data_IF_703224675698
#
_entry.id   IF_703224675698
#
_cell.length_a   1.000
_cell.length_b   1.000
_cell.length_c   1.000
_cell.angle_alpha   90.00
_cell.angle_beta   90.00
_cell.angle_gamma   90.00
#
_symmetry.space_group_name_H-M   'P 1'
#
loop_
_entity.id
_entity.type
_entity.pdbx_description
1 polymer ?
#
# COMPACT_ATOMS: atom_id res chain seq x y z
N UNK A 1 -9.70 26.65 19.70
CA UNK A 1 -10.39 25.59 20.01
C UNK A 1 -11.52 25.67 20.03
N UNK A 2 -12.58 25.32 19.95
CA UNK A 2 -14.09 25.23 20.11
C UNK A 2 -14.40 25.08 21.37
N UNK A 3 -15.16 25.79 22.50
CA UNK A 3 -15.31 25.98 23.58
C UNK A 3 -16.57 25.96 24.11
N UNK A 4 -17.39 25.29 23.22
CA UNK A 4 -19.07 25.66 22.99
C UNK A 4 -19.23 23.87 23.42
N UNK A 5 -20.50 23.96 23.94
CA UNK A 5 -20.85 22.40 24.20
C UNK A 5 -22.56 22.27 23.87
N UNK A 6 -23.37 21.88 23.48
CA UNK A 6 -24.90 21.82 23.76
C UNK A 6 -25.10 20.94 25.09
N UNK A 7 -26.01 21.47 25.73
CA UNK A 7 -26.02 21.41 27.26
C UNK A 7 -26.56 19.84 27.35
N UNK A 8 -27.57 19.33 26.69
CA UNK A 8 -28.19 17.93 26.93
C UNK A 8 -26.89 17.14 26.57
N UNK A 9 -26.21 17.49 25.38
CA UNK A 9 -24.89 16.31 25.51
C UNK A 9 -23.90 16.59 26.49
N UNK A 10 -23.65 17.94 27.41
CA UNK A 10 -22.69 17.62 28.22
C UNK A 10 -23.40 16.77 29.73
N UNK A 11 -24.61 16.95 29.86
CA UNK A 11 -25.39 16.31 30.43
C UNK A 11 -24.98 14.61 30.48
N UNK A 12 -25.71 14.18 28.95
CA UNK A 12 -25.12 13.21 28.81
C UNK A 12 -23.56 12.60 29.28
N UNK A 13 -22.71 13.41 28.93
CA UNK A 13 -21.70 13.25 28.99
C UNK A 13 -21.07 12.85 30.30
N UNK A 14 -21.97 13.82 31.24
CA UNK A 14 -21.58 13.71 32.83
C UNK A 14 -22.33 12.67 33.26
N UNK A 15 -23.18 12.13 33.09
CA UNK A 15 -24.15 10.87 32.70
C UNK A 15 -23.14 9.45 32.57
N UNK A 16 -22.29 9.31 31.92
CA UNK A 16 -21.38 8.36 31.37
C UNK A 16 -20.11 8.32 31.83
N UNK A 17 -19.65 9.45 32.35
CA UNK A 17 -18.66 9.62 33.27
C UNK A 17 -18.86 8.98 34.89
N UNK A 18 -19.72 9.70 35.05
CA UNK A 18 -20.30 9.22 36.54
C UNK A 18 -20.35 7.20 36.35
N UNK A 19 -20.39 6.80 35.33
CA UNK A 19 -20.71 5.34 34.92
C UNK A 19 -19.49 4.44 34.98
N UNK A 20 -18.42 5.49 34.83
CA UNK A 20 -17.33 4.87 34.40
C UNK A 20 -16.47 4.94 33.27
N UNK A 21 -16.83 6.28 32.10
CA UNK A 21 -16.63 6.17 31.45
C UNK A 21 -15.11 7.25 31.57
N UNK A 22 -13.69 6.82 30.41
CA UNK A 22 -12.83 8.31 30.80
C UNK A 22 -13.20 9.11 29.99
N UNK A 23 -13.24 10.07 29.77
CA UNK A 23 -13.26 11.78 28.98
C UNK A 23 -11.91 12.16 28.65
N UNK A 24 -11.74 12.33 27.56
CA UNK A 24 -9.90 13.36 27.58
C UNK A 24 -10.78 14.74 26.41
N UNK A 25 -10.85 16.30 26.96
CA UNK A 25 -11.49 16.97 26.60
C UNK A 25 -10.73 18.46 27.38
N UNK A 26 -10.77 19.33 26.73
CA UNK A 26 -10.91 20.66 27.27
C UNK A 26 -12.23 20.64 27.65
N UNK A 27 -12.08 22.17 29.13
CA UNK A 27 -13.28 21.94 30.04
C UNK A 27 -14.18 23.09 28.99
N UNK A 28 -15.48 23.06 28.53
CA UNK A 28 -16.74 23.73 28.05
C UNK A 28 -16.55 24.85 28.86
N UNK A 29 -17.03 26.31 28.34
CA UNK A 29 -17.49 27.19 29.11
C UNK A 29 -18.82 28.16 28.49
N UNK A 30 -19.28 27.61 27.57
CA UNK A 30 -20.40 28.18 26.92
C UNK A 30 -21.46 27.23 26.12
N UNK A 31 -22.20 27.35 26.43
CA UNK A 31 -23.69 26.41 25.80
C UNK A 31 -23.43 26.78 24.30
N UNK A 32 -23.79 25.61 23.16
CA UNK A 32 -24.52 25.90 21.80
C UNK A 32 -25.54 26.44 21.64
N UNK A 33 -25.70 27.76 21.41
CA UNK A 33 -26.86 28.56 20.99
C UNK A 33 -27.56 29.22 22.28
N UNK A 34 -28.81 30.03 22.12
CA UNK A 34 -28.92 30.83 22.90
C UNK A 34 -30.32 30.73 23.60
N UNK A 35 -31.04 29.15 23.00
CA UNK A 35 -32.14 28.76 24.19
C UNK A 35 -31.57 28.38 25.49
N UNK A 36 -32.74 28.50 26.59
CA UNK A 36 -32.21 28.91 27.76
C UNK A 36 -31.36 29.90 28.18
N UNK A 37 -30.90 30.96 27.92
CA UNK A 37 -29.71 31.73 27.97
C UNK A 37 -30.28 32.93 29.25
N UNK A 38 -29.69 33.03 30.35
CA UNK A 38 -28.00 32.87 30.64
C UNK A 38 -28.09 31.49 31.88
N UNK A 39 -29.66 30.99 31.89
CA UNK A 39 -29.88 29.76 32.97
C UNK A 39 -28.81 28.10 32.33
N UNK A 40 -28.38 28.17 31.01
CA UNK A 40 -28.19 26.90 30.12
C UNK A 40 -26.82 27.31 30.25
N UNK A 41 -25.94 28.65 30.44
CA UNK A 41 -24.62 28.42 30.60
C UNK A 41 -24.35 28.77 31.98
N UNK A 42 -25.05 28.89 33.10
CA UNK A 42 -24.89 28.73 34.30
C UNK A 42 -24.79 27.07 34.77
N UNK A 43 -25.93 26.35 34.37
CA UNK A 43 -25.83 24.81 34.54
C UNK A 43 -24.75 24.72 33.97
N UNK A 44 -24.70 24.40 32.57
CA UNK A 44 -23.05 23.96 32.34
C UNK A 44 -21.58 24.58 32.86
N UNK A 45 -21.72 25.70 33.40
CA UNK A 45 -20.90 25.67 34.04
C UNK A 45 -20.98 25.29 35.63
N UNK A 46 -21.79 24.69 36.11
CA UNK A 46 -21.56 24.33 36.93
C UNK A 46 -21.95 22.28 36.81
N UNK A 47 -21.82 21.89 35.92
CA UNK A 47 -21.61 20.48 35.56
C UNK A 47 -20.06 20.68 35.11
N UNK A 48 -19.83 21.57 34.38
CA UNK A 48 -18.12 21.54 34.04
C UNK A 48 -17.38 21.70 35.05
N UNK A 49 -17.89 22.69 36.41
CA UNK A 49 -16.65 22.77 37.66
C UNK A 49 -16.97 21.34 38.87
N UNK A 50 -17.89 20.82 38.64
CA UNK A 50 -18.05 19.28 39.00
C UNK A 50 -17.28 18.38 38.70
N UNK A 51 -17.23 18.16 37.16
CA UNK A 51 -16.71 17.46 36.67
C UNK A 51 -15.26 17.34 36.50
N UNK A 52 -14.39 18.29 35.81
CA UNK A 52 -13.12 19.16 35.66
C UNK A 52 -12.72 19.33 36.57
N UNK A 53 -13.59 19.53 37.79
CA UNK A 53 -12.30 20.12 39.14
C UNK A 53 -11.82 20.67 39.04
N UNK A 54 -10.42 20.99 39.88
CA UNK A 54 -9.41 21.16 39.37
C UNK A 54 -8.32 21.30 38.11
N UNK A 55 -8.85 20.51 37.78
CA UNK A 55 -8.04 20.25 36.29
C UNK A 55 -7.93 21.64 35.33
N UNK A 56 -6.79 21.69 34.72
CA UNK A 56 -6.38 23.28 33.75
C UNK A 56 -5.78 22.58 32.44
N UNK A 57 -5.21 21.61 32.43
CA UNK A 57 -5.15 21.02 31.25
C UNK A 57 -3.36 21.35 30.97
N UNK A 58 -2.98 21.85 32.32
CA UNK A 58 -1.23 21.99 31.98
C UNK A 58 -1.05 21.46 33.69
N UNK A 59 -0.84 21.83 34.40
CA UNK A 59 -0.75 21.25 35.97
C UNK A 59 -1.09 20.36 36.80
N UNK A 60 -2.23 20.58 36.27
CA UNK A 60 -3.38 19.54 36.77
C UNK A 60 -4.29 19.09 35.62
N UNK A 61 -4.15 17.53 35.52
CA UNK A 61 -4.36 17.37 34.05
C UNK A 61 -5.50 16.20 34.10
N UNK A 62 -5.40 15.65 35.47
CA UNK A 62 -6.57 14.65 35.41
C UNK A 62 -7.70 14.86 36.96
N UNK A 63 -8.91 14.91 36.59
CA UNK A 63 -10.06 14.72 37.55
C UNK A 63 -11.03 13.46 38.07
N UNK A 64 -10.97 12.58 39.02
CA UNK A 64 -11.85 11.42 39.40
C UNK A 64 -13.25 12.09 39.50
N UNK A 65 -13.96 11.58 38.74
CA UNK A 65 -15.98 12.01 38.93
C UNK A 65 -16.57 10.58 38.73
N UNK A 66 -17.41 10.50 39.75
CA UNK A 66 -18.28 9.67 39.92
C UNK A 66 -17.06 8.13 39.63
N UNK A 67 -17.59 7.14 38.87
CA UNK A 67 -16.66 6.10 38.58
C UNK A 67 -15.97 6.24 37.77
N UNK A 68 -15.88 7.06 37.22
CA UNK A 68 -14.95 7.60 35.66
C UNK A 68 -13.85 8.28 35.88
N UNK A 69 -13.15 9.18 34.67
CA UNK A 69 -12.50 10.22 34.90
C UNK A 69 -12.44 11.38 34.04
N UNK A 70 -11.82 13.03 34.21
CA UNK A 70 -11.77 13.66 33.12
C UNK A 70 -10.46 14.17 33.17
N UNK A 71 -9.89 14.31 31.55
CA UNK A 71 -8.67 14.18 31.24
C UNK A 71 -8.64 15.30 30.32
N UNK A 72 -7.84 16.36 30.46
CA UNK A 72 -7.11 17.65 29.55
C UNK A 72 -5.85 17.62 29.72
N UNK A 73 -5.47 17.92 28.62
CA UNK A 73 -4.21 18.53 28.18
C UNK A 73 -3.19 17.57 28.28
N UNK A 74 -3.39 16.35 28.12
CA UNK A 74 -2.44 14.74 27.66
C UNK A 74 -2.96 14.07 26.29
N UNK A 75 -1.84 13.74 25.79
CA UNK A 75 -1.83 12.49 24.43
C UNK A 75 -2.44 11.58 24.78
N UNK A 76 -3.90 11.21 23.87
CA UNK A 76 -5.02 10.03 24.01
C UNK A 76 -4.16 8.80 24.18
N UNK A 77 -2.74 8.67 23.54
CA UNK A 77 -2.11 7.37 23.06
C UNK A 77 -1.31 6.80 24.89
N UNK A 78 -0.92 7.99 25.68
CA UNK A 78 -0.16 8.20 26.83
C UNK A 78 -1.35 7.70 27.49
N UNK A 79 -2.55 8.16 27.58
CA UNK A 79 -3.47 8.10 28.47
C UNK A 79 -3.90 6.40 28.99
N UNK A 80 -4.15 5.84 27.03
CA UNK A 80 -4.19 4.41 26.97
C UNK A 80 -3.69 3.59 27.46
N UNK A 81 -2.32 3.81 27.09
CA UNK A 81 -1.35 2.66 27.70
C UNK A 81 -1.52 2.74 29.19
N UNK A 82 -1.00 3.55 30.03
CA UNK A 82 -2.05 3.95 31.50
C UNK A 82 -3.11 3.44 31.91
N UNK A 83 -3.78 3.55 31.13
CA UNK A 83 -5.09 2.51 31.25
C UNK A 83 -4.98 0.72 30.97
N UNK A 84 -3.60 0.69 30.91
CA UNK A 84 -3.11 -0.81 30.14
C UNK A 84 -3.91 -1.49 28.85
N UNK A 85 -4.26 -0.48 28.29
CA UNK A 85 -4.72 -0.25 26.53
C UNK A 85 -4.06 -0.47 25.70
N UNK A 86 -3.26 -1.52 25.01
CA UNK A 86 -2.02 -1.27 24.08
C UNK A 86 -2.59 -0.82 22.81
N UNK A 87 -1.74 -0.51 21.88
CA UNK A 87 -1.93 -0.22 20.67
C UNK A 87 -3.05 -1.26 19.90
N UNK A 88 -3.78 -0.98 19.28
CA UNK A 88 -4.62 -2.06 18.51
C UNK A 88 -4.00 -2.53 17.02
N UNK A 89 -3.17 -1.77 16.46
CA UNK A 89 -2.65 -2.32 15.85
C UNK A 89 -1.25 -1.22 16.08
N UNK A 90 0.38 -1.68 16.05
CA UNK A 90 1.65 -1.17 16.09
C UNK A 90 2.60 -1.85 15.13
N UNK A 91 3.40 -1.09 14.39
CA UNK A 91 4.10 -1.54 13.20
C UNK A 91 5.98 -0.80 13.49
N UNK A 92 6.62 -1.58 13.13
CA UNK A 92 8.44 -1.27 13.48
C UNK A 92 8.58 -1.26 11.97
N UNK A 93 9.54 -0.56 11.51
CA UNK A 93 9.85 -0.28 9.81
C UNK A 93 11.56 0.41 10.05
N UNK A 94 12.46 -0.20 9.08
CA UNK A 94 13.50 0.42 9.01
C UNK A 94 13.62 1.96 7.91
N UNK A 95 12.40 2.30 7.66
CA UNK A 95 12.28 3.21 6.61
C UNK A 95 11.75 4.43 7.14
N UNK A 96 13.01 5.43 6.71
CA UNK A 96 12.45 6.95 7.79
C UNK A 96 10.89 7.08 7.03
N UNK A 97 9.92 7.39 8.05
CA UNK A 97 8.82 8.65 7.24
C UNK A 97 7.44 7.29 6.69
N UNK A 98 7.95 5.87 7.32
CA UNK A 98 7.08 4.94 6.93
C UNK A 98 5.48 5.19 7.46
N UNK A 99 4.42 4.93 6.72
CA UNK A 99 2.88 5.89 7.11
C UNK A 99 2.12 4.73 6.55
N UNK A 100 1.72 3.59 8.01
CA UNK A 100 0.96 2.86 7.69
C UNK A 100 -0.77 3.56 8.38
N UNK A 101 -1.92 2.78 7.49
CA UNK A 101 -3.24 3.41 8.37
C UNK A 101 -3.76 2.01 8.30
N UNK A 102 -5.19 1.97 9.05
CA UNK A 102 -5.57 0.71 9.14
C UNK A 102 -7.08 0.93 9.68
N UNK A 103 -8.14 0.37 9.16
CA UNK A 103 -9.45 -0.07 9.80
C UNK A 103 -9.56 -1.43 10.26
N UNK A 104 -9.69 -1.71 11.65
CA UNK A 104 -9.87 -3.26 12.46
C UNK A 104 -11.26 -3.28 12.21
N UNK A 105 -12.08 -4.57 12.39
CA UNK A 105 -13.24 -5.20 12.10
C UNK A 105 -13.33 -6.22 13.26
N UNK A 106 -14.65 -6.38 14.17
CA UNK A 106 -14.58 -8.31 14.17
C UNK A 106 -15.64 -8.55 14.30
N UNK A 107 -15.58 -10.34 14.90
CA UNK A 107 -16.93 -10.53 14.39
C UNK A 107 -16.51 -11.97 15.79
N UNK A 108 -17.47 -12.94 15.94
CA UNK A 108 -17.59 -14.25 16.57
C UNK A 108 -16.45 -15.57 16.38
N UNK A 109 -15.79 -15.00 15.21
CA UNK A 109 -14.81 -16.12 14.77
C UNK A 109 -13.40 -15.92 14.19
N UNK A 110 -13.48 -14.60 14.19
CA UNK A 110 -12.41 -13.45 12.83
C UNK A 110 -12.40 -11.86 13.56
N UNK A 111 -10.92 -11.50 13.57
CA UNK A 111 -10.34 -10.31 14.19
C UNK A 111 -10.11 -10.32 12.06
N UNK A 112 -10.54 -8.79 11.95
CA UNK A 112 -10.21 -8.91 10.18
C UNK A 112 -9.40 -7.23 10.35
N UNK A 113 -8.58 -6.63 10.24
CA UNK A 113 -7.39 -5.88 9.79
C UNK A 113 -7.04 -5.17 8.11
N UNK A 114 -7.84 -4.53 7.65
CA UNK A 114 -7.69 -3.16 6.75
C UNK A 114 -6.76 -2.79 6.69
N UNK A 115 -5.00 -2.87 6.30
CA UNK A 115 -3.86 -2.59 6.71
C UNK A 115 -3.60 -1.65 4.94
N UNK A 116 -3.44 -0.51 4.95
CA UNK A 116 -2.69 0.76 3.62
C UNK A 116 -1.59 1.24 3.95
N UNK A 117 -0.58 1.17 2.91
CA UNK A 117 0.72 1.78 2.62
C UNK A 117 -0.03 3.03 1.99
N UNK A 118 0.34 4.13 2.57
CA UNK A 118 -0.08 5.42 3.14
C UNK A 118 1.18 6.52 2.91
N UNK A 119 2.57 5.69 2.25
CA UNK A 119 3.31 6.34 2.12
C UNK A 119 3.20 7.65 0.91
N UNK A 120 3.27 7.10 -0.21
CA UNK A 120 2.78 8.29 -1.38
C UNK A 120 1.56 9.42 -0.83
N UNK A 121 0.80 8.90 0.16
CA UNK A 121 -0.35 10.08 0.49
C UNK A 121 0.02 10.59 1.65
N UNK A 122 1.35 10.87 2.04
CA UNK A 122 1.25 10.93 3.57
C UNK A 122 1.59 12.77 3.44
N UNK A 123 0.86 13.50 4.50
CA UNK A 123 0.60 14.57 4.06
C UNK A 123 0.28 15.21 3.08
N UNK A 124 -0.49 14.84 2.12
CA UNK A 124 -1.51 15.36 1.00
C UNK A 124 -3.05 15.45 1.66
N UNK A 125 -3.16 16.83 0.87
CA UNK A 125 -4.46 17.16 1.33
C UNK A 125 -5.46 16.70 0.01
N UNK A 126 -6.64 16.00 0.77
CA UNK A 126 -7.73 15.37 -0.49
C UNK A 126 -8.30 16.75 -1.35
N UNK A 127 -7.51 18.17 -0.72
CA UNK A 127 -8.99 18.89 -1.45
C UNK A 127 -7.43 19.37 -3.06
N UNK A 128 -6.52 18.93 -2.52
CA UNK A 128 -5.59 19.97 -3.74
C UNK A 128 -5.49 18.48 -4.78
N UNK A 129 -5.45 19.35 -5.71
CA UNK A 129 -5.09 18.26 -6.98
C UNK A 129 -3.72 18.38 -7.45
N UNK A 130 -3.26 17.31 -7.28
CA UNK A 130 -1.70 16.49 -7.55
C UNK A 130 -2.19 15.68 -8.85
N UNK A 131 -0.30 15.87 -9.79
CA UNK A 131 -0.10 15.15 -10.86
C UNK A 131 0.91 14.49 -10.81
N UNK A 132 1.20 13.58 -10.26
CA UNK A 132 2.13 12.03 -10.03
C UNK A 132 2.81 12.11 -11.04
N UNK A 133 4.02 12.40 -11.80
CA UNK A 133 4.43 11.56 -12.77
C UNK A 133 5.61 10.69 -12.70
N UNK A 134 5.96 10.62 -11.40
CA UNK A 134 6.63 9.50 -10.81
C UNK A 134 5.84 9.36 -9.44
N UNK A 135 5.26 8.13 -9.03
CA UNK A 135 5.04 7.44 -7.83
C UNK A 135 6.24 6.90 -7.23
N UNK A 136 6.60 7.75 -6.29
CA UNK A 136 7.04 6.53 -5.52
C UNK A 136 7.22 5.32 -5.15
N UNK A 137 7.80 4.81 -5.98
CA UNK A 137 7.70 3.12 -5.77
C UNK A 137 8.11 2.18 -4.31
N UNK A 138 8.05 2.90 -3.14
CA UNK A 138 8.11 2.55 -1.93
C UNK A 138 7.72 1.46 -1.87
N UNK A 139 8.53 0.17 -1.70
CA UNK A 139 7.68 -1.15 -0.81
C UNK A 139 8.02 -0.59 0.71
N UNK A 140 7.28 -0.85 1.41
CA UNK A 140 7.32 -0.96 3.16
C UNK A 140 7.21 -2.22 3.93
N UNK A 141 8.27 -3.09 3.99
CA UNK A 141 8.63 -3.47 4.78
C UNK A 141 8.53 -3.57 6.18
N UNK A 142 7.47 -4.51 6.89
CA UNK A 142 7.25 -3.75 8.34
C UNK A 142 6.93 -5.01 9.38
N UNK A 143 7.35 -5.19 10.56
CA UNK A 143 6.32 -5.78 11.61
C UNK A 143 5.51 -5.44 12.22
N UNK A 144 4.44 -5.80 11.86
CA UNK A 144 3.17 -5.10 12.22
C UNK A 144 2.80 -6.26 13.48
N UNK A 145 2.37 -5.86 14.81
CA UNK A 145 2.22 -6.24 16.01
C UNK A 145 0.45 -5.58 16.09
N UNK A 146 -0.37 -7.06 16.17
CA UNK A 146 -2.11 -6.62 16.36
C UNK A 146 -1.96 -6.91 17.62
N UNK A 147 -3.59 -6.11 17.91
CA UNK A 147 -4.14 -6.61 19.42
C UNK A 147 -5.10 -8.12 19.58
N UNK A 148 -4.17 -9.24 18.95
CA UNK A 148 -5.11 -10.44 18.72
C UNK A 148 -4.26 -11.49 19.31
N UNK A 149 -4.46 -12.78 19.81
CA UNK A 149 -3.63 -13.63 20.86
C UNK A 149 -4.96 -15.45 19.92
N UNK A 150 -3.95 -16.08 19.84
CA UNK A 150 -4.63 -17.25 19.85
C UNK A 150 -5.38 -17.65 18.74
N UNK A 151 -5.18 -16.74 17.52
CA UNK A 151 -5.61 -17.23 16.61
C UNK A 151 -4.65 -17.10 15.36
N UNK A 152 -5.02 -17.46 14.25
CA UNK A 152 -4.41 -17.88 12.88
C UNK A 152 -4.07 -17.21 11.78
N UNK A 153 -3.20 -16.75 11.55
CA UNK A 153 -3.12 -14.98 10.55
C UNK A 153 -3.44 -15.79 9.12
N UNK A 154 -4.23 -14.90 8.54
CA UNK A 154 -4.36 -15.16 6.52
C UNK A 154 -3.97 -13.54 6.29
N UNK A 155 -3.52 -13.93 5.11
CA UNK A 155 -3.81 -12.48 3.84
C UNK A 155 -4.36 -13.29 2.89
N UNK A 156 -5.33 -11.72 2.53
CA UNK A 156 -6.27 -11.68 1.59
C UNK A 156 -5.94 -10.45 0.71
N UNK A 157 -5.31 -10.91 -0.64
CA UNK A 157 -5.56 -9.40 -1.15
C UNK A 157 -6.21 -9.05 -2.13
N UNK A 158 -6.47 -7.91 -1.90
CA UNK A 158 -8.26 -7.52 -2.53
C UNK A 158 -8.16 -7.12 -3.44
N UNK A 159 -6.86 -6.75 -4.85
CA UNK A 159 -6.73 -7.05 -5.97
C UNK A 159 -7.24 -8.06 -7.20
N UNK A 160 -6.82 -9.14 -6.38
CA UNK A 160 -6.93 -10.82 -7.14
C UNK A 160 -7.91 -11.51 -6.14
N UNK A 161 -8.37 -11.58 -5.03
CA UNK A 161 -8.81 -12.51 -4.24
C UNK A 161 -8.22 -13.68 -3.76
N UNK A 162 -7.01 -14.02 -3.85
CA UNK A 162 -6.16 -15.05 -3.43
C UNK A 162 -6.16 -14.55 -2.09
N UNK A 163 -6.24 -15.56 -1.10
CA UNK A 163 -6.10 -15.64 0.11
C UNK A 163 -4.58 -16.52 0.65
N UNK A 164 -4.00 -16.71 1.47
CA UNK A 164 -2.76 -17.09 1.86
C UNK A 164 -2.40 -16.98 3.43
N UNK A 165 -2.80 -18.43 3.81
CA UNK A 165 -1.89 -18.69 5.23
C UNK A 165 -0.68 -17.94 5.59
N UNK A 166 -0.42 -17.61 6.77
CA UNK A 166 0.42 -16.57 7.22
C UNK A 166 1.29 -17.56 7.94
N UNK A 167 2.32 -18.07 7.84
CA UNK A 167 3.04 -19.76 8.37
C UNK A 167 4.47 -18.78 9.30
N UNK A 168 4.68 -17.26 9.27
CA UNK A 168 5.96 -16.42 9.85
C UNK A 168 5.05 -15.41 10.12
N UNK A 169 5.09 -16.02 11.96
CA UNK A 169 4.31 -14.72 12.85
C UNK A 169 4.96 -15.79 14.38
N UNK A 170 4.82 -14.78 15.20
CA UNK A 170 4.95 -15.04 17.19
C UNK A 170 4.02 -14.17 17.48
N UNK A 171 3.68 -14.97 18.75
CA UNK A 171 3.02 -14.18 19.99
C UNK A 171 3.78 -13.79 20.80
N UNK A 172 3.50 -12.47 21.15
CA UNK A 172 4.26 -11.88 22.25
C UNK A 172 3.09 -10.83 23.22
N UNK A 173 3.71 -11.34 24.59
CA UNK A 173 2.61 -9.93 25.25
C UNK A 173 1.35 -9.57 24.96
N UNK A 174 0.65 -10.86 24.46
CA UNK A 174 -1.01 -10.33 23.82
C UNK A 174 -1.18 -9.80 22.65
N UNK A 175 -0.25 -9.99 21.79
CA UNK A 175 -0.25 -9.44 20.50
C UNK A 175 0.75 -10.72 19.68
N UNK A 176 -0.16 -10.24 18.27
CA UNK A 176 0.34 -11.35 17.37
C UNK A 176 1.08 -10.05 16.19
N UNK A 177 2.28 -10.97 15.78
CA UNK A 177 3.35 -10.05 15.39
C UNK A 177 3.66 -10.82 14.12
N UNK A 178 3.54 -10.18 13.02
CA UNK A 178 3.56 -10.71 11.32
C UNK A 178 4.21 -9.28 11.03
N UNK A 179 5.59 -10.45 10.24
CA UNK A 179 6.35 -9.38 9.37
C UNK A 179 5.80 -9.37 7.64
N UNK A 180 5.12 -7.89 7.32
CA UNK A 180 4.13 -7.79 5.96
C UNK A 180 5.21 -6.97 4.97
N UNK A 181 4.95 -6.60 3.79
CA UNK A 181 5.70 -5.94 2.97
C UNK A 181 4.33 -5.51 1.76
N UNK A 182 4.55 -3.84 1.91
CA UNK A 182 3.50 -3.40 1.32
C UNK A 182 4.13 -2.85 0.37
N UNK A 183 2.93 -3.35 -1.30
CA UNK A 183 3.47 -2.31 -2.29
C UNK A 183 3.45 -1.20 -2.17
N UNK A 184 3.74 -0.32 -3.28
CA UNK A 184 3.70 1.31 -3.29
C UNK A 184 1.80 1.74 -3.36
N UNK A 185 1.57 2.41 -2.65
CA UNK A 185 0.34 2.03 -2.04
C UNK A 185 -0.56 0.95 -2.10
N UNK A 186 -0.14 0.11 -1.91
CA UNK A 186 -0.71 -1.51 -1.78
C UNK A 186 -1.53 -1.17 -0.53
N UNK A 187 -2.09 -2.28 -0.50
CA UNK A 187 -3.24 -2.44 0.78
C UNK A 187 -3.71 -4.49 1.16
N UNK A 188 -3.52 -4.84 2.13
CA UNK A 188 -4.14 -5.77 2.31
C UNK A 188 -4.67 -6.13 3.72
N UNK A 189 -6.00 -6.92 3.45
CA UNK A 189 -6.50 -7.71 4.56
C UNK A 189 -5.52 -8.81 5.53
N UNK A 190 -5.34 -8.56 6.79
CA UNK A 190 -4.62 -9.54 7.67
C UNK A 190 -6.08 -10.02 8.53
N UNK A 191 -6.34 -11.34 8.36
CA UNK A 191 -7.56 -11.99 8.84
C UNK A 191 -7.31 -12.70 10.10
N UNK A 192 -7.39 -12.90 11.17
CA UNK A 192 -7.04 -14.02 12.21
C UNK A 192 -8.20 -14.62 12.43
N UNK A 193 -7.97 -15.95 12.42
CA UNK A 193 -9.43 -16.78 12.55
C UNK A 193 -8.81 -17.46 13.74
N UNK A 194 -10.35 -18.27 14.82
CA UNK A 194 -10.34 -19.09 15.72
C UNK A 194 -9.93 -20.58 14.81
N UNK A 195 -8.61 -21.04 14.40
CA UNK A 195 -8.38 -22.14 14.12
C UNK A 195 -7.19 -23.10 14.80
N UNK A 196 -7.03 -24.51 14.62
CA UNK A 196 -5.99 -24.93 15.37
C UNK A 196 -4.71 -23.91 14.31
N UNK A 197 -3.48 -24.25 15.66
CA UNK A 197 -2.45 -23.53 15.12
C UNK A 197 -1.78 -24.59 14.08
N UNK A 198 -1.43 -24.57 13.19
CA UNK A 198 -0.42 -25.14 12.32
C UNK A 198 0.96 -24.48 12.58
N UNK A 199 2.56 -25.94 12.63
CA UNK A 199 3.58 -25.29 12.42
C UNK A 199 3.71 -23.90 11.84
N UNK A 200 4.41 -22.93 12.33
CA UNK A 200 4.46 -21.72 12.11
C UNK A 200 5.88 -21.46 12.53
N UNK A 201 6.98 -20.30 11.83
CA UNK A 201 7.58 -20.21 11.98
C UNK A 201 7.63 -18.75 13.09
N UNK A 202 9.02 -18.76 13.81
CA UNK A 202 8.87 -17.46 15.02
C UNK A 202 10.30 -16.67 14.59
N UNK A 203 10.87 -17.34 14.05
CA UNK A 203 12.57 -16.78 13.88
C UNK A 203 13.21 -17.17 12.43
N UNK A 204 13.54 -16.00 11.61
CA UNK A 204 14.02 -16.23 10.80
C UNK A 204 15.35 -15.45 11.00
N UNK A 205 16.21 -16.08 10.39
CA UNK A 205 18.04 -15.46 10.75
C UNK A 205 18.36 -15.34 8.70
N UNK A 206 19.30 -14.69 8.25
CA UNK A 206 19.80 -14.72 7.20
C UNK A 206 21.63 -14.51 7.32
N UNK A 207 22.59 -15.34 6.89
CA UNK A 207 23.91 -15.15 7.36
C UNK A 207 24.00 -14.45 8.79
N UNK A 208 23.51 -15.31 9.52
CA UNK A 208 23.73 -15.30 11.13
C UNK A 208 23.12 -14.06 11.45
N UNK A 209 22.64 -12.98 11.09
CA UNK A 209 21.51 -12.10 11.50
C UNK A 209 20.26 -12.07 11.23
N UNK A 210 19.28 -12.02 12.56
CA UNK A 210 18.00 -11.78 12.55
C UNK A 210 17.30 -10.88 11.81
N UNK A 211 16.70 -11.72 10.71
CA UNK A 211 15.41 -10.79 10.18
C UNK A 211 14.10 -10.02 10.78
N UNK A 212 14.28 -12.03 11.43
CA UNK A 212 12.33 -11.57 12.05
C UNK A 212 12.75 -12.27 13.66
N UNK A 213 12.59 -11.62 14.44
CA UNK A 213 12.04 -10.90 14.98
C UNK A 213 13.09 -9.29 14.79
N UNK A 214 12.59 -8.31 14.59
CA UNK A 214 13.17 -6.86 15.03
C UNK A 214 13.63 -6.43 13.63
N UNK A 215 13.26 -6.49 12.68
CA UNK A 215 13.12 -5.84 11.26
C UNK A 215 14.26 -5.54 10.70
N UNK A 216 15.44 -6.49 11.22
CA UNK A 216 17.02 -5.55 10.71
C UNK A 216 17.32 -5.26 9.61
N UNK A 217 16.49 -5.48 8.62
CA UNK A 217 16.96 -5.14 6.98
C UNK A 217 16.65 -3.89 6.40
N UNK A 218 17.43 -2.97 5.95
CA UNK A 218 16.92 -1.96 4.96
C UNK A 218 17.27 -2.16 3.31
N UNK A 219 16.32 -1.25 2.68
CA UNK A 219 15.98 -1.49 1.18
C UNK A 219 15.97 -2.91 0.61
N UNK A 220 14.50 -3.05 0.68
CA UNK A 220 14.20 -3.98 -0.39
C UNK A 220 12.31 -3.78 -1.35
N UNK A 221 13.08 -3.90 -2.62
CA UNK A 221 11.96 -3.90 -3.15
C UNK A 221 11.13 -5.31 -3.41
N UNK A 222 11.78 -6.24 -2.43
CA UNK A 222 11.18 -7.82 -2.87
C UNK A 222 10.88 -7.97 -1.21
N UNK A 223 10.16 -9.33 -1.05
CA UNK A 223 10.49 -9.91 0.54
C UNK A 223 11.80 -10.48 0.41
N UNK A 224 12.56 -10.91 1.32
CA UNK A 224 13.20 -11.67 1.72
C UNK A 224 13.33 -13.23 1.21
N UNK A 225 12.51 -13.23 1.94
CA UNK A 225 11.73 -15.15 1.64
C UNK A 225 10.32 -15.00 1.59
N UNK A 226 9.34 -15.63 0.90
CA UNK A 226 8.14 -15.92 1.07
C UNK A 226 7.67 -17.59 1.37
N UNK A 227 6.88 -18.00 2.19
CA UNK A 227 6.79 -19.06 2.69
C UNK A 227 5.81 -19.21 2.53
N UNK A 228 5.09 -20.32 1.67
CA UNK A 228 3.96 -20.34 1.12
C UNK A 228 3.27 -22.02 1.59
N UNK A 229 2.20 -22.46 2.11
CA UNK A 229 1.68 -23.57 2.28
C UNK A 229 0.34 -23.72 0.95
N UNK A 230 0.75 -24.90 0.04
CA UNK A 230 -0.54 -25.36 -0.54
C UNK A 230 -0.58 -26.67 -0.29
N UNK A 231 -1.97 -27.25 0.68
CA UNK A 231 -2.76 -28.45 1.40
C UNK A 231 -1.40 -28.59 2.16
N UNK A 232 -1.00 -29.92 1.88
CA UNK A 232 0.06 -30.25 2.97
C UNK A 232 1.57 -29.71 3.05
N UNK A 233 1.75 -29.50 1.52
CA UNK A 233 3.33 -28.78 1.04
C UNK A 233 3.54 -27.50 1.80
N UNK A 234 4.60 -27.38 2.54
CA UNK A 234 5.53 -25.52 2.45
C UNK A 234 6.33 -25.73 1.89
N UNK A 235 6.18 -24.45 0.95
CA UNK A 235 7.86 -24.37 0.03
C UNK A 235 8.36 -22.95 0.55
N UNK A 236 9.11 -22.57 0.17
CA UNK A 236 9.77 -21.63 0.42
C UNK A 236 10.26 -20.54 -1.16
N UNK A 237 10.44 -19.21 -1.43
CA UNK A 237 10.97 -18.27 -2.41
C UNK A 237 11.78 -17.59 -2.04
N UNK A 238 13.16 -17.63 -2.28
CA UNK A 238 14.36 -16.95 -1.21
C UNK A 238 14.39 -15.92 -2.54
N UNK A 239 14.59 -14.84 -1.92
CA UNK A 239 14.68 -13.84 -2.94
C UNK A 239 15.82 -12.88 -2.75
N UNK A 240 16.77 -13.16 -2.01
CA UNK A 240 18.34 -13.01 -1.99
C UNK A 240 19.14 -14.19 -1.43
N UNK A 241 20.21 -13.79 -2.44
CA UNK A 241 21.13 -14.88 -1.54
C UNK A 241 21.84 -15.17 -0.06
N UNK A 242 22.02 -16.02 0.51
CA UNK A 242 21.68 -15.84 1.38
C UNK A 242 22.12 -17.30 2.36
N UNK A 243 23.02 -17.94 3.46
CA UNK A 243 22.50 -19.04 4.19
C UNK A 243 20.98 -18.31 5.35
N UNK A 244 19.87 -19.56 5.42
CA UNK A 244 18.42 -18.79 5.96
C UNK A 244 18.35 -20.22 6.96
N UNK A 245 18.19 -19.75 8.76
CA UNK A 245 17.62 -20.15 9.28
C UNK A 245 16.39 -20.11 9.94
N UNK A 246 15.35 -20.86 9.56
CA UNK A 246 14.17 -20.80 10.12
C UNK A 246 14.04 -21.87 11.72
N UNK A 247 13.81 -20.97 12.62
CA UNK A 247 12.97 -22.21 14.02
C UNK A 247 11.55 -21.52 13.66
N UNK A 248 11.29 -23.15 14.15
CA UNK A 248 9.94 -23.32 14.56
C UNK A 248 9.34 -22.83 15.69
N UNK A 249 8.19 -23.23 16.20
CA UNK A 249 7.19 -22.76 17.09
C UNK A 249 7.50 -24.02 17.86
N UNK A 250 7.77 -25.25 17.21
CA UNK A 250 8.41 -26.33 18.12
C UNK A 250 9.52 -26.92 18.28
N UNK A 251 9.94 -25.72 18.09
CA UNK A 251 11.81 -25.81 18.26
C UNK A 251 12.38 -26.69 17.35
N UNK A 252 12.08 -27.11 15.96
CA UNK A 252 12.04 -27.33 14.78
C UNK A 252 13.39 -26.29 14.31
N UNK A 253 14.04 -27.05 13.41
CA UNK A 253 14.87 -25.84 13.17
C UNK A 253 14.82 -26.46 11.47
N UNK A 254 15.19 -25.28 10.27
CA UNK A 254 15.21 -25.60 9.15
C UNK A 254 16.54 -24.52 8.46
N UNK A 255 17.59 -25.45 7.64
CA UNK A 255 17.88 -24.82 6.83
C UNK A 255 18.07 -24.77 5.50
N UNK A 256 18.52 -23.31 4.66
CA UNK A 256 17.89 -23.35 3.57
C UNK A 256 19.01 -22.46 3.25
N UNK A 257 20.18 -22.70 1.85
CA UNK A 257 20.86 -21.84 0.87
C UNK A 257 20.62 -21.85 -0.07
N UNK A 258 21.08 -20.36 -0.23
CA UNK A 258 20.53 -19.88 -1.90
C UNK A 258 22.61 -19.12 -2.56
N UNK A 259 22.72 -19.56 -3.22
CA UNK A 259 24.06 -19.28 -3.24
C UNK A 259 23.84 -18.57 -4.66
N UNK A 260 22.97 -18.71 -5.44
CA UNK A 260 22.84 -17.77 -6.84
C UNK A 260 22.19 -16.33 -6.39
N UNK A 261 23.13 -15.07 -6.80
CA UNK A 261 21.55 -13.84 -6.96
C UNK A 261 20.73 -13.78 -8.04
N UNK A 262 19.81 -12.94 -7.94
CA UNK A 262 19.31 -12.68 -8.76
C UNK A 262 19.64 -12.08 -10.20
N UNK A 263 19.35 -12.69 -11.18
CA UNK A 263 20.22 -11.91 -12.77
C UNK A 263 19.14 -11.31 -12.91
N UNK A 264 19.33 -10.01 -13.73
CA UNK A 264 18.77 -8.71 -14.00
C UNK A 264 19.39 -8.61 -15.71
N UNK A 265 17.97 -9.13 -16.51
CA UNK A 265 18.54 -8.16 -18.00
C UNK A 265 17.77 -6.80 -18.47
N UNK A 266 18.29 -6.26 -18.53
CA UNK A 266 17.91 -4.51 -19.25
C UNK A 266 17.51 -5.01 -20.56
N UNK A 267 15.81 -4.66 -20.75
CA UNK A 267 15.56 -4.44 -22.44
C UNK A 267 16.20 -3.44 -23.07
N UNK A 268 17.09 -3.59 -24.36
CA UNK A 268 17.64 -3.08 -24.81
C UNK A 268 17.87 -2.66 -26.44
N UNK A 269 17.88 -1.81 -27.46
CA UNK A 269 17.79 -1.59 -28.84
C UNK A 269 16.01 -1.31 -29.29
N UNK A 270 15.48 -1.27 -30.45
CA UNK A 270 14.40 -0.38 -30.38
C UNK A 270 13.20 -1.39 -30.37
N UNK A 271 12.51 0.10 -29.86
CA UNK A 271 10.92 -0.51 -29.74
C UNK A 271 10.36 -0.05 -30.94
N UNK A 272 8.80 -0.68 -31.18
CA UNK A 272 7.82 -0.82 -32.14
C UNK A 272 6.44 -0.19 -31.49
N UNK A 273 6.10 0.99 -31.59
CA UNK A 273 5.14 1.50 -30.96
C UNK A 273 3.81 1.38 -32.39
N UNK A 274 2.52 1.12 -31.62
CA UNK A 274 1.66 1.98 -32.86
C UNK A 274 0.34 2.22 -32.00
N UNK A 275 -0.05 3.06 -32.36
CA UNK A 275 -1.27 4.25 -32.20
C UNK A 275 -2.09 4.44 -32.95
N UNK A 276 -3.22 4.61 -32.08
CA UNK A 276 -4.96 4.77 -33.57
C UNK A 276 -4.81 5.74 -34.01
N UNK A 277 -4.93 5.32 -35.31
CA UNK A 277 -4.99 6.43 -36.28
C UNK A 277 -6.73 7.06 -36.22
N UNK A 278 -7.65 6.77 -35.51
CA UNK A 278 -8.79 7.44 -35.10
C UNK A 278 -8.48 8.54 -34.12
N UNK A 279 -7.76 8.35 -33.10
CA UNK A 279 -7.10 9.48 -32.12
C UNK A 279 -5.99 10.28 -32.84
N UNK A 280 -5.58 10.29 -33.94
CA UNK A 280 -4.64 11.40 -34.54
C UNK A 280 -3.39 10.56 -34.53
N UNK A 281 -2.23 8.92 -34.08
CA UNK A 281 -1.78 8.54 -34.09
C UNK A 281 -1.09 8.57 -35.57
N UNK A 282 0.25 8.48 -35.42
CA UNK A 282 0.94 8.15 -36.85
C UNK A 282 1.00 6.24 -37.60
N UNK A 283 -0.03 5.82 -36.74
CA UNK A 283 -0.26 4.46 -36.97
C UNK A 283 1.15 3.55 -36.33
N UNK A 284 2.25 3.60 -36.82
CA UNK A 284 3.40 3.24 -36.04
C UNK A 284 4.87 4.15 -35.97
N UNK A 285 5.38 3.53 -35.05
CA UNK A 285 6.93 4.56 -34.83
C UNK A 285 7.84 4.02 -34.02
N UNK A 286 9.15 3.89 -34.65
CA UNK A 286 10.17 3.32 -33.93
C UNK A 286 10.61 3.95 -32.96
N UNK A 287 11.27 3.52 -32.26
CA UNK A 287 11.81 4.49 -30.91
C UNK A 287 13.15 3.80 -30.45
N UNK A 288 14.16 4.38 -30.13
CA UNK A 288 15.37 3.99 -29.77
C UNK A 288 15.18 3.65 -28.17
N UNK A 289 14.82 4.86 -27.40
CA UNK A 289 15.13 5.57 -26.10
C UNK A 289 12.84 5.48 -25.63
N UNK A 290 12.71 4.65 -24.91
CA UNK A 290 11.52 5.06 -23.83
C UNK A 290 11.48 6.03 -23.84
N UNK A 291 10.23 7.12 -23.73
CA UNK A 291 9.95 8.09 -23.43
C UNK A 291 8.75 8.76 -23.02
N UNK A 292 8.30 9.39 -22.47
CA UNK A 292 6.57 10.13 -22.33
C UNK A 292 6.19 10.91 -24.18
N UNK A 293 4.80 9.93 -24.03
CA UNK A 293 4.23 10.73 -25.32
C UNK A 293 4.22 12.47 -25.47
N UNK A 294 4.77 13.03 -24.40
CA UNK A 294 4.53 14.40 -24.34
C UNK A 294 5.80 14.72 -25.16
N UNK A 295 6.79 14.10 -25.16
CA UNK A 295 8.38 14.74 -25.57
C UNK A 295 8.70 14.30 -27.13
N UNK A 296 7.50 13.78 -27.61
CA UNK A 296 7.43 13.47 -29.32
C UNK A 296 7.51 15.19 -30.06
N UNK A 297 8.49 15.23 -30.86
CA UNK A 297 8.15 16.38 -31.67
C UNK A 297 6.26 16.03 -32.59
N UNK A 298 6.30 14.95 -33.45
CA UNK A 298 4.94 14.63 -33.62
C UNK A 298 3.90 14.95 -32.98
N UNK A 299 3.34 15.93 -33.34
CA UNK A 299 1.83 16.30 -32.32
C UNK A 299 0.89 15.15 -32.62
N UNK A 300 0.50 14.31 -33.46
CA UNK A 300 -0.44 13.40 -32.99
C UNK A 300 0.06 12.16 -31.81
N UNK A 301 1.23 11.96 -31.80
CA UNK A 301 2.00 11.70 -30.58
C UNK A 301 1.80 12.31 -29.50
N UNK A 302 2.49 13.68 -29.56
CA UNK A 302 2.58 14.76 -28.10
C UNK A 302 1.16 14.72 -27.39
N UNK A 303 0.48 14.99 -28.14
CA UNK A 303 -1.19 15.23 -27.22
C UNK A 303 -2.06 13.74 -27.89
N UNK A 304 -1.32 12.54 -27.88
CA UNK A 304 -2.11 11.36 -27.84
C UNK A 304 -2.85 10.89 -26.40
N UNK A 305 -4.30 10.67 -26.71
CA UNK A 305 -4.91 9.87 -25.39
C UNK A 305 -5.25 8.72 -26.22
N UNK A 306 -5.35 7.38 -25.06
CA UNK A 306 -6.01 6.37 -25.86
C UNK A 306 -5.10 5.14 -25.27
N UNK A 307 -5.04 4.36 -25.96
CA UNK A 307 -4.51 3.09 -26.12
C UNK A 307 -2.97 3.49 -26.97
N UNK A 308 -1.93 2.88 -26.48
CA UNK A 308 -0.67 2.32 -27.68
C UNK A 308 0.03 0.90 -26.96
N UNK A 309 0.12 0.39 -28.22
CA UNK A 309 1.01 -0.75 -28.50
C UNK A 309 2.27 -0.75 -28.34
N UNK A 310 3.15 -1.13 -27.69
CA UNK A 310 4.91 -1.58 -27.61
C UNK A 310 4.71 -2.95 -28.02
N UNK A 311 5.56 -3.05 -29.30
CA UNK A 311 5.86 -4.34 -29.24
C UNK A 311 7.61 -4.39 -29.38
N UNK A 312 8.18 -5.97 -28.83
CA UNK A 312 9.41 -5.85 -28.75
C UNK A 312 10.08 -7.58 -28.61
N UNK A 313 10.53 -7.88 -29.49
CA UNK A 313 11.25 -9.36 -29.36
C UNK A 313 12.34 -9.19 -28.40
N UNK A 314 12.40 -10.36 -27.67
CA UNK A 314 13.72 -10.39 -26.53
C UNK A 314 13.89 -12.03 -26.54
N UNK A 315 15.57 -11.74 -25.87
CA UNK A 315 15.76 -13.35 -25.93
C UNK A 315 16.05 -13.89 -24.42
N UNK A 316 15.50 -14.77 -24.13
CA UNK A 316 15.72 -15.25 -22.54
C UNK A 316 16.82 -16.61 -22.63
N UNK A 317 18.36 -16.46 -21.79
CA UNK A 317 18.59 -17.34 -21.83
C UNK A 317 18.87 -19.06 -20.98
N UNK A 318 18.62 -19.56 -21.74
CA UNK A 318 18.95 -21.09 -21.09
C UNK A 318 18.64 -21.27 -19.86
N UNK A 319 17.36 -21.74 -18.77
CA UNK A 319 17.15 -21.21 -17.61
C UNK A 319 16.59 -22.62 -17.14
N UNK A 320 16.26 -23.07 -16.15
CA UNK A 320 15.75 -24.14 -15.35
C UNK A 320 14.46 -23.16 -15.11
N UNK A 321 13.44 -23.23 -16.00
CA UNK A 321 12.04 -22.48 -15.18
C UNK A 321 11.33 -23.25 -13.91
N UNK A 322 11.68 -24.60 -13.99
CA UNK A 322 11.04 -25.25 -12.71
C UNK A 322 11.72 -24.85 -11.53
N UNK A 323 12.38 -24.05 -11.56
CA UNK A 323 13.16 -23.87 -9.89
C UNK A 323 13.67 -22.13 -10.32
N UNK A 324 13.30 -21.37 -11.01
CA UNK A 324 13.63 -20.30 -11.55
C UNK A 324 12.42 -19.71 -12.04
N UNK A 325 11.92 -18.53 -11.72
CA UNK A 325 10.88 -17.41 -11.78
C UNK A 325 11.29 -16.09 -12.90
N UNK A 326 10.48 -15.61 -13.53
CA UNK A 326 11.07 -14.56 -14.83
C UNK A 326 10.03 -13.81 -14.15
N UNK A 327 10.27 -12.47 -13.45
CA UNK A 327 9.59 -11.44 -13.43
C UNK A 327 9.87 -10.51 -14.13
N UNK A 328 8.88 -9.93 -15.16
CA UNK A 328 8.95 -7.95 -16.01
C UNK A 328 8.74 -6.81 -15.10
N UNK A 329 9.53 -6.34 -15.29
CA UNK A 329 9.13 -4.93 -14.52
C UNK A 329 9.29 -4.19 -15.58
N UNK A 330 8.11 -3.62 -15.94
CA UNK A 330 7.81 -2.33 -16.92
C UNK A 330 8.55 -1.02 -16.76
N UNK A 331 8.90 -1.10 -15.49
CA UNK A 331 9.30 0.43 -15.12
C UNK A 331 8.34 1.68 -14.65
N UNK A 332 8.60 2.63 -15.01
CA UNK A 332 7.53 3.62 -14.92
C UNK A 332 6.59 3.69 -16.00
N UNK A 333 5.04 3.39 -15.65
CA UNK A 333 3.78 3.33 -16.83
C UNK A 333 2.96 4.24 -16.19
N UNK A 334 2.32 5.22 -17.32
CA UNK A 334 1.34 6.06 -17.00
C UNK A 334 0.51 6.02 -18.10
N UNK A 335 -0.83 5.31 -17.72
CA UNK A 335 -1.43 5.70 -16.31
C UNK A 335 -1.65 3.61 -16.29
N UNK A 336 -2.01 3.52 -17.17
CA UNK A 336 -2.32 1.57 -16.58
C UNK A 336 -2.02 0.81 -17.79
N UNK A 337 -1.79 -0.42 -17.47
CA UNK A 337 -0.73 -1.31 -18.58
C UNK A 337 -1.40 -2.82 -18.24
N UNK A 338 -1.00 -3.45 -19.40
CA UNK A 338 -1.26 -5.06 -19.83
C UNK A 338 -0.11 -5.21 -20.50
N UNK A 339 -0.02 -6.34 -20.21
CA UNK A 339 0.68 -7.49 -21.62
C UNK A 339 0.35 -8.35 -22.08
N UNK A 340 1.31 -9.15 -23.19
CA UNK A 340 0.79 -10.36 -23.87
C UNK A 340 2.27 -10.67 -24.05
N UNK A 341 2.69 -12.10 -23.92
CA UNK A 341 3.67 -12.65 -23.72
C UNK A 341 3.43 -13.83 -24.36
N UNK A 342 4.48 -13.99 -25.85
CA UNK A 342 3.67 -14.95 -27.14
C UNK A 342 2.71 -15.47 -27.37
N UNK A 343 1.77 -14.55 -26.90
CA UNK A 343 0.50 -14.85 -27.24
C UNK A 343 -0.35 -14.82 -26.04
N UNK A 344 0.11 -14.90 -25.09
CA UNK A 344 -0.74 -15.13 -23.98
C UNK A 344 -1.03 -13.86 -23.00
N UNK A 345 -2.40 -13.23 -23.22
CA UNK A 345 -2.60 -11.60 -22.84
C UNK A 345 -2.53 -11.82 -21.01
N UNK A 346 -2.00 -11.09 -20.21
CA UNK A 346 -2.27 -11.08 -18.88
C UNK A 346 -3.33 -10.23 -17.84
N UNK A 347 -3.38 -9.99 -17.40
CA UNK A 347 -4.69 -9.31 -16.48
C UNK A 347 -4.16 -8.01 -16.45
N UNK A 348 -4.81 -6.54 -16.42
CA UNK A 348 -4.37 -5.08 -16.19
C UNK A 348 -4.14 -5.04 -15.30
N UNK A 349 -2.80 -4.18 -15.05
CA UNK A 349 -2.55 -3.65 -14.10
C UNK A 349 -2.71 -2.07 -14.06
N UNK A 350 -3.49 -1.41 -13.12
CA UNK A 350 -3.76 0.16 -13.12
C UNK A 350 -2.99 0.71 -12.13
N UNK A 351 -2.33 0.30 -10.87
CA UNK A 351 -1.84 0.60 -9.58
C UNK A 351 -0.03 0.42 -10.29
N UNK A 352 0.89 1.09 -9.35
CA UNK A 352 1.90 0.19 -9.38
C UNK A 352 2.17 -0.62 -8.60
N UNK A 353 2.89 -1.35 -8.52
CA UNK A 353 4.22 -2.04 -9.42
C UNK A 353 3.66 -2.23 -10.41
N UNK A 354 4.32 -2.30 -11.66
CA UNK A 354 4.03 -2.93 -13.10
C UNK A 354 5.26 -3.81 -13.34
N UNK A 355 4.70 -4.89 -12.80
CA UNK A 355 5.31 -6.54 -12.53
C UNK A 355 4.64 -7.39 -12.43
N UNK A 356 4.94 -8.22 -13.62
CA UNK A 356 4.55 -9.60 -13.90
C UNK A 356 5.10 -10.08 -14.24
N UNK A 357 4.56 -11.55 -12.95
CA UNK A 357 5.12 -12.97 -13.24
C UNK A 357 4.98 -13.53 -14.34
N UNK A 358 5.61 -13.68 -15.44
CA UNK A 358 5.62 -13.92 -16.81
C UNK A 358 6.41 -15.62 -16.51
N UNK A 359 6.89 -16.31 -15.73
CA UNK A 359 7.68 -17.51 -15.81
C UNK A 359 6.69 -18.53 -16.56
N UNK A 360 5.25 -18.89 -16.42
CA UNK A 360 4.57 -20.26 -17.10
C UNK A 360 4.51 -19.45 -19.34
N UNK A 361 4.96 -18.42 -18.99
CA UNK A 361 4.77 -17.93 -20.74
C UNK A 361 6.08 -17.48 -21.80
N UNK A 362 7.06 -17.62 -20.48
CA UNK A 362 8.57 -17.36 -21.35
C UNK A 362 9.13 -18.77 -22.14
N UNK A 363 9.92 -18.65 -22.46
CA UNK A 363 11.00 -19.97 -23.37
C UNK A 363 12.20 -20.02 -23.38
N UNK A 364 13.09 -20.83 -23.63
CA UNK A 364 14.58 -20.31 -24.20
C UNK A 364 14.56 -19.95 -25.41
N UNK A 365 15.64 -18.42 -25.70
CA UNK A 365 15.89 -18.04 -26.97
C UNK A 365 14.83 -16.82 -27.26
N UNK A 366 14.06 -17.34 -28.30
CA UNK A 366 13.60 -15.56 -28.77
C UNK A 366 12.23 -15.74 -28.02
N UNK A 367 11.25 -14.49 -27.32
CA UNK A 367 10.30 -14.28 -26.96
C UNK A 367 9.68 -13.47 -27.45
N UNK A 368 8.54 -12.67 -27.62
CA UNK A 368 7.37 -11.65 -28.19
C UNK A 368 6.79 -10.80 -27.14
N UNK A 369 6.81 -9.79 -26.94
CA UNK A 369 5.99 -8.63 -25.54
C UNK A 369 5.39 -8.31 -26.71
N UNK A 370 4.22 -7.75 -25.83
CA UNK A 370 3.30 -6.58 -26.49
C UNK A 370 3.03 -5.24 -25.40
N UNK A 371 3.16 -4.55 -24.79
CA UNK A 371 2.31 -3.91 -23.94
C UNK A 371 1.32 -3.09 -24.30
N UNK A 372 0.77 -3.00 -24.35
CA UNK A 372 -0.93 -1.44 -24.15
C UNK A 372 -0.47 -0.82 -23.16
N UNK A 373 -0.54 0.26 -23.31
CA UNK A 373 -0.13 1.44 -22.23
C UNK A 373 -1.72 2.32 -22.81
N UNK A 374 -2.55 2.91 -21.15
CA UNK A 374 -3.77 3.51 -22.06
C UNK A 374 -3.19 4.69 -20.52
N UNK A 375 -3.54 5.85 -21.21
CA UNK A 375 -3.61 7.45 -20.48
C UNK A 375 -4.88 7.88 -20.51
N UNK A 376 -4.59 9.43 -19.97
CA UNK A 376 -5.87 10.18 -19.73
C UNK A 376 -6.41 10.58 -20.99
N UNK A 377 -7.39 11.50 -20.99
CA UNK A 377 -8.22 12.59 -22.29
C UNK A 377 -7.51 13.74 -22.31
N UNK A 378 -6.54 14.52 -20.67
CA UNK A 378 -6.35 15.25 -20.95
C UNK A 378 -5.15 16.48 -22.44
N UNK A 379 -4.71 15.53 -22.93
CA UNK A 379 -3.34 15.40 -24.05
C UNK A 379 -4.03 15.79 -24.60
N UNK A 380 -5.24 14.86 -25.18
CA UNK A 380 -5.76 14.85 -26.72
C UNK A 380 -6.73 16.62 -26.55
N UNK A 381 -7.75 16.51 -25.38
CA UNK A 381 -8.30 17.65 -25.57
C UNK A 381 -7.59 19.11 -25.65
N UNK A 382 -6.22 18.94 -24.65
CA UNK A 382 -5.36 20.04 -25.44
C UNK A 382 -4.86 20.30 -27.00
N UNK A 383 -4.36 19.11 -27.50
CA UNK A 383 -4.00 18.94 -28.94
C UNK A 383 -5.16 20.02 -29.89
N UNK A 384 -6.62 19.53 -29.80
CA UNK A 384 -7.70 19.72 -29.76
C UNK A 384 -8.11 20.76 -29.93
N UNK A 385 -8.21 21.79 -28.41
CA UNK A 385 -8.06 22.94 -28.53
C UNK A 385 -7.27 23.97 -29.83
N UNK A 386 -6.36 23.73 -30.25
CA UNK A 386 -5.38 23.87 -30.80
C UNK A 386 -5.79 23.60 -32.37
N UNK A 387 -6.40 22.81 -32.61
CA UNK A 387 -7.15 22.86 -33.82
C UNK A 387 -8.73 23.75 -33.98
N UNK A 388 -9.21 24.01 -35.45
CA UNK A 388 -10.46 24.45 -35.83
C UNK A 388 -11.17 23.46 -35.54
N UNK A 389 -12.72 23.69 -35.16
CA UNK A 389 -13.87 23.09 -34.42
C UNK A 389 -13.81 21.58 -35.22
N UNK A 390 -13.72 21.53 -36.73
CA UNK A 390 -14.18 20.56 -37.61
C UNK A 390 -12.91 19.63 -37.39
N UNK A 391 -11.50 20.02 -37.20
CA UNK A 391 -10.32 18.94 -37.05
C UNK A 391 -10.58 18.21 -35.96
N UNK A 392 -11.08 18.96 -35.17
CA UNK A 392 -10.99 18.05 -33.33
C UNK A 392 -11.84 17.03 -33.23
N UNK A 393 -11.15 15.84 -32.68
CA UNK A 393 -11.37 14.70 -32.81
C UNK A 393 -12.65 14.62 -31.22
N UNK A 394 -12.19 14.73 -30.42
CA UNK A 394 -13.09 14.87 -28.83
C UNK A 394 -14.16 16.35 -29.10
N UNK A 395 -15.35 16.16 -28.10
CA UNK A 395 -16.10 17.10 -27.85
C UNK A 395 -16.73 17.18 -26.50
N UNK A 396 -16.20 18.42 -25.54
CA UNK A 396 -16.52 18.73 -24.30
C UNK A 396 -16.53 19.17 -23.71
N UNK A 397 -17.66 20.23 -22.93
CA UNK A 397 -18.20 21.03 -21.91
C UNK A 397 -16.83 21.71 -21.38
N UNK A 398 -15.86 21.08 -21.04
CA UNK A 398 -14.65 21.50 -19.90
C UNK A 398 -13.31 22.43 -20.69
N UNK A 399 -14.04 24.04 -19.98
CA UNK A 399 -13.09 24.35 -21.26
C UNK A 399 -11.64 25.08 -20.60
N UNK A 400 -11.02 24.23 -19.55
CA UNK A 400 -9.98 24.65 -18.98
C UNK A 400 -8.97 24.25 -19.80
N UNK A 401 -8.74 23.42 -20.72
CA UNK A 401 -7.69 23.08 -21.72
C UNK A 401 -7.61 24.49 -23.09
N UNK A 402 -9.03 25.30 -23.10
CA UNK A 402 -9.01 25.87 -24.56
C UNK A 402 -7.91 26.79 -23.89
N UNK A 403 -7.16 27.65 -22.88
CA UNK A 403 -6.57 28.19 -22.33
C UNK A 403 -5.46 28.41 -23.42
N UNK A 404 -4.60 29.23 -23.70
CA UNK A 404 -3.28 29.38 -24.21
C UNK A 404 -2.13 28.82 -24.01
N UNK A 405 -2.15 28.83 -22.36
CA UNK A 405 -1.20 27.99 -21.54
C UNK A 405 -1.47 26.76 -21.20
N UNK A 406 -2.56 26.02 -21.78
CA UNK A 406 -3.13 24.81 -21.45
C UNK A 406 -2.27 23.85 -21.56
N UNK A 407 -1.05 23.73 -22.20
CA UNK A 407 0.13 22.66 -22.08
C UNK A 407 0.60 22.60 -20.99
N UNK A 408 0.61 23.51 -20.21
CA UNK A 408 0.92 23.18 -18.31
C UNK A 408 0.36 22.21 -17.87
N UNK A 409 -0.45 21.74 -18.64
CA UNK A 409 -1.80 20.67 -17.96
C UNK A 409 -1.49 19.28 -18.86
N UNK A 410 -0.90 19.47 -19.63
CA UNK A 410 0.16 18.02 -20.41
C UNK A 410 0.90 17.06 -19.32
N UNK A 411 -0.22 15.91 -19.63
CA UNK A 411 0.13 14.34 -18.89
C UNK A 411 1.14 13.92 -19.55
N UNK A 412 2.30 13.79 -18.84
CA UNK A 412 3.25 12.45 -18.98
C UNK A 412 2.72 11.15 -18.87
N UNK A 413 2.92 10.26 -20.36
CA UNK A 413 2.10 9.35 -20.49
C UNK A 413 2.97 7.92 -21.12
N UNK A 414 3.16 6.80 -21.34
CA UNK A 414 3.15 5.96 -21.86
C UNK A 414 3.75 5.20 -20.87
N UNK A 415 4.91 3.90 -21.91
CA UNK A 415 5.93 3.15 -20.97
C UNK A 415 7.42 3.74 -21.20
N UNK A 416 7.37 4.70 -19.80
CA UNK A 416 8.59 5.30 -19.76
C UNK A 416 10.25 4.56 -19.36
N UNK A 417 9.93 3.22 -18.73
CA UNK A 417 10.64 2.31 -18.34
C UNK A 417 11.92 2.68 -17.19
N UNK A 418 12.65 2.14 -16.65
CA UNK A 418 13.28 1.17 -17.59
C UNK A 418 12.53 -0.51 -17.73
N UNK A 419 12.59 -0.94 -18.63
CA UNK A 419 11.96 -2.60 -19.06
C UNK A 419 12.82 -3.68 -18.72
N UNK A 420 12.91 -4.27 -17.03
CA UNK A 420 13.73 -5.73 -17.13
C UNK A 420 12.83 -6.82 -16.62
N UNK A 421 14.18 -7.48 -17.39
CA UNK A 421 13.67 -9.01 -16.06
C UNK A 421 14.37 -9.30 -15.11
N UNK A 422 13.93 -10.02 -14.24
CA UNK A 422 14.76 -10.20 -13.10
C UNK A 422 14.07 -11.91 -12.98
N UNK A 423 15.62 -12.72 -12.82
CA UNK A 423 15.21 -13.88 -12.96
C UNK A 423 15.87 -14.23 -11.53
N UNK A 424 14.84 -15.05 -10.73
CA UNK A 424 14.48 -15.42 -9.02
C UNK A 424 14.71 -16.87 -8.91
N UNK A 425 15.65 -17.37 -8.95
CA UNK A 425 15.84 -18.93 -8.77
C UNK A 425 15.34 -18.87 -7.16
N UNK A 426 14.06 -20.13 -6.86
CA UNK A 426 13.70 -20.41 -6.03
C UNK A 426 14.24 -22.18 -5.68
N UNK A 427 14.05 -22.18 -4.32
CA UNK A 427 14.18 -24.07 -3.84
C UNK A 427 12.72 -24.05 -3.85
N UNK A 428 12.08 -25.25 -4.16
CA UNK A 428 10.95 -26.39 -3.84
C UNK A 428 11.50 -26.94 -2.75
N UNK A 429 12.14 -26.30 -1.77
CA UNK A 429 12.29 -27.42 -0.46
C UNK A 429 11.06 -28.01 -0.06
N UNK A 430 10.45 -29.34 0.29
CA UNK A 430 9.79 -29.76 0.78
C UNK A 430 10.15 -29.29 2.50
N UNK A 431 9.63 -28.74 3.04
CA UNK A 431 9.69 -28.64 4.68
C UNK A 431 8.81 -29.18 5.16
N UNK A 432 9.26 -30.78 4.72
CA UNK A 432 8.56 -31.60 5.53
C UNK A 432 8.14 -31.90 6.63
N UNK A 433 6.82 -31.48 7.27
CA UNK A 433 6.50 -31.16 8.70
C UNK A 433 6.85 -32.45 9.64
#
# INVERSE_FOLDING_TARGET
>A
EETAIDLEVLRKVEMLVKGGLTIIAPRPVKATGLTGYPDSDKELNEIAARMWGPVNGTTITENSYGKGKVIWGRDVNTVLLEMKVKPDLEFTSTQPNTALDYIHRTSDEMDIYFVVNRFGRKGINDFEFRYLTTLPDRYEPVECKFRVTGMVPELWDPMTGKTKAVLVYREEDGQTIVPLYFEPEGSQFIIFRKAVKSPHIIKIEKDGKILFPGNQFKGIDQPFIEVVKAGAKISSTIFQAGDYTMTWAGGKITRLKRSQQNATQLFSGKWQLYFDEQWGGPQQVAVDTLKSWTLFEDKGIKYYSGTAVYKKSFSVSPANFKTTKVMLDLGNVLEMASITINGNKMPVKWSAPFQFDITSFVKPGNNRLEVEVVNLWPNRLIGDSKLPAEKRLTKTNIMKYDAADSEKYLRESGLMGPVRLTFIPYEVGELRQ
#
